data_IF_187935602965
#
_entry.id   IF_187935602965
#
_cell.length_a   1.000
_cell.length_b   1.000
_cell.length_c   1.000
_cell.angle_alpha   90.00
_cell.angle_beta   90.00
_cell.angle_gamma   90.00
#
_symmetry.space_group_name_H-M   'P 1'
#
loop_
_entity.id
_entity.type
_entity.pdbx_description
1 polymer ?
#
# COMPACT_ATOMS: atom_id res chain seq x y z
N UNK A 1 7.00 11.15 -25.46
CA UNK A 1 7.31 9.88 -25.28
C UNK A 1 6.80 8.17 -25.04
N UNK A 2 6.60 7.50 -26.20
CA UNK A 2 5.58 6.22 -25.65
C UNK A 2 6.60 5.39 -24.90
N UNK A 3 6.10 5.17 -23.35
CA UNK A 3 6.56 4.15 -22.12
C UNK A 3 5.72 3.01 -23.08
N UNK A 4 6.53 2.08 -23.38
CA UNK A 4 6.66 1.36 -24.18
C UNK A 4 5.41 -0.12 -23.15
N UNK A 5 4.03 -0.36 -23.39
CA UNK A 5 3.38 -1.00 -22.47
C UNK A 5 4.48 -2.38 -21.87
N UNK A 6 5.15 -2.80 -22.72
CA UNK A 6 6.43 -3.84 -22.24
C UNK A 6 7.18 -3.30 -21.01
N UNK A 7 7.62 -2.02 -20.74
CA UNK A 7 8.11 -1.72 -19.37
C UNK A 7 7.06 -1.67 -17.86
N UNK A 8 5.86 -1.31 -18.32
CA UNK A 8 5.43 -1.70 -17.01
C UNK A 8 4.37 -2.76 -16.82
N UNK A 9 4.95 -4.09 -17.51
CA UNK A 9 4.53 -5.48 -17.31
C UNK A 9 5.75 -5.98 -16.96
N UNK A 10 7.26 -5.33 -16.91
CA UNK A 10 8.22 -5.85 -16.78
C UNK A 10 8.45 -5.23 -15.21
N UNK A 11 7.97 -3.82 -14.87
CA UNK A 11 8.21 -3.36 -13.44
C UNK A 11 7.13 -4.17 -12.64
N UNK A 12 5.91 -4.61 -13.10
CA UNK A 12 5.08 -5.51 -11.96
C UNK A 12 5.51 -6.40 -11.69
N UNK A 13 5.80 -7.61 -12.71
CA UNK A 13 6.96 -9.13 -12.71
C UNK A 13 7.69 -8.82 -11.83
N UNK A 14 8.95 -7.86 -12.12
CA UNK A 14 9.98 -7.58 -10.94
C UNK A 14 9.51 -7.40 -9.54
N UNK A 15 8.56 -6.49 -9.22
CA UNK A 15 8.35 -5.86 -8.16
C UNK A 15 7.62 -7.04 -7.16
N UNK A 16 6.79 -8.22 -7.90
CA UNK A 16 6.19 -9.13 -7.16
C UNK A 16 7.21 -10.54 -7.32
N UNK A 17 8.35 -10.68 -7.76
CA UNK A 17 9.10 -11.72 -7.68
C UNK A 17 10.38 -11.60 -6.70
N UNK A 18 10.38 -11.03 -5.73
CA UNK A 18 11.64 -11.02 -4.95
C UNK A 18 11.47 -11.50 -3.77
N UNK A 19 11.12 -12.71 -3.15
CA UNK A 19 11.73 -13.26 -1.88
C UNK A 19 11.80 -14.52 -1.80
N UNK A 20 12.99 -15.56 -2.72
CA UNK A 20 13.43 -16.64 -2.68
C UNK A 20 13.82 -16.83 -1.18
N UNK A 21 13.36 -17.38 -0.32
CA UNK A 21 13.75 -17.64 1.02
C UNK A 21 14.50 -19.50 0.23
N UNK A 22 16.19 -19.34 -0.11
CA UNK A 22 16.62 -20.38 0.19
C UNK A 22 16.88 -20.72 1.44
N UNK A 23 16.51 -21.47 2.36
CA UNK A 23 16.68 -22.61 3.20
C UNK A 23 17.69 -23.33 2.96
N UNK A 24 19.03 -22.87 3.55
CA UNK A 24 20.22 -23.79 3.77
C UNK A 24 19.80 -24.51 4.95
N UNK A 25 20.03 -25.74 5.30
CA UNK A 25 20.09 -26.44 6.58
C UNK A 25 21.47 -26.15 6.96
N UNK A 26 21.92 -25.45 7.97
CA UNK A 26 22.40 -25.67 9.21
C UNK A 26 22.37 -26.72 10.24
N UNK A 27 22.81 -27.09 10.87
CA UNK A 27 23.24 -28.10 12.46
C UNK A 27 22.97 -27.08 12.85
N UNK A 28 22.07 -27.40 13.97
CA UNK A 28 22.03 -26.69 15.56
C UNK A 28 23.56 -26.92 16.52
N UNK A 29 23.62 -26.01 16.16
CA UNK A 29 24.48 -25.89 17.70
C UNK A 29 24.05 -25.18 19.12
N UNK A 30 23.97 -26.01 19.81
CA UNK A 30 23.60 -25.53 21.04
C UNK A 30 23.68 -24.29 21.72
N UNK A 31 23.93 -22.89 21.69
CA UNK A 31 24.54 -22.04 22.64
C UNK A 31 23.00 -21.17 22.93
N UNK A 32 23.37 -21.50 24.53
CA UNK A 32 22.68 -20.57 25.67
C UNK A 32 22.46 -19.58 25.68
N UNK A 33 22.05 -18.72 24.75
CA UNK A 33 21.87 -17.35 24.95
C UNK A 33 20.48 -16.66 25.94
N UNK A 34 21.12 -16.24 26.83
CA UNK A 34 20.30 -15.38 27.42
C UNK A 34 19.81 -14.38 27.27
N UNK A 35 18.52 -14.65 26.75
CA UNK A 35 17.77 -13.40 25.96
C UNK A 35 17.29 -12.33 27.04
N UNK A 36 18.31 -11.39 26.87
CA UNK A 36 17.20 -10.27 27.74
C UNK A 36 16.53 -9.40 27.10
N UNK A 37 15.35 -9.58 26.90
CA UNK A 37 14.26 -8.31 26.61
C UNK A 37 14.88 -7.33 26.80
N UNK A 38 15.15 -6.40 26.34
CA UNK A 38 15.61 -4.80 26.47
C UNK A 38 13.73 -4.42 26.18
N UNK A 39 12.95 -4.02 27.37
CA UNK A 39 11.74 -3.56 26.83
C UNK A 39 12.11 -1.91 26.61
N UNK A 40 11.68 -1.86 25.09
CA UNK A 40 11.52 -0.78 24.17
C UNK A 40 10.58 0.18 25.00
N UNK A 41 11.23 1.30 25.16
CA UNK A 41 10.31 2.44 26.21
C UNK A 41 9.41 2.98 25.13
N UNK A 42 8.14 3.22 25.49
CA UNK A 42 7.14 2.91 24.31
C UNK A 42 6.83 4.13 23.85
N UNK A 43 7.40 5.32 24.78
CA UNK A 43 7.55 6.91 24.00
C UNK A 43 8.65 7.02 22.91
N UNK A 44 9.89 6.00 23.06
CA UNK A 44 10.72 6.11 21.86
C UNK A 44 10.19 5.71 20.45
N UNK A 45 9.43 4.62 20.91
CA UNK A 45 8.55 3.64 19.67
C UNK A 45 7.79 4.76 19.52
N UNK A 46 6.62 5.46 19.51
CA UNK A 46 5.71 6.49 19.35
C UNK A 46 6.40 7.47 18.40
N UNK A 47 7.55 7.64 19.16
CA UNK A 47 8.22 9.06 18.55
C UNK A 47 8.84 8.36 17.10
N UNK A 48 9.08 7.52 16.86
CA UNK A 48 9.89 6.85 15.43
C UNK A 48 8.88 6.64 14.65
N UNK A 49 7.53 6.25 15.10
CA UNK A 49 6.64 5.94 14.13
C UNK A 49 5.77 7.21 13.15
N UNK A 50 5.79 8.00 14.64
CA UNK A 50 5.33 10.21 13.77
C UNK A 50 6.66 10.07 12.68
N UNK A 51 7.99 10.21 12.83
CA UNK A 51 8.65 10.34 11.60
C UNK A 51 8.48 9.61 10.61
N UNK A 52 7.97 8.40 10.47
CA UNK A 52 7.46 8.04 9.53
C UNK A 52 6.80 8.68 8.28
N UNK A 53 5.50 9.10 9.21
CA UNK A 53 4.53 10.26 8.10
C UNK A 53 5.70 11.57 7.67
N UNK A 54 6.50 12.04 8.19
CA UNK A 54 7.20 12.93 7.40
C UNK A 54 8.44 12.71 6.35
N UNK A 55 8.86 11.08 6.78
CA UNK A 55 9.63 10.68 5.50
C UNK A 55 8.90 10.39 4.66
N UNK A 56 7.90 9.71 4.69
CA UNK A 56 6.82 9.41 3.78
C UNK A 56 6.36 10.45 2.79
N UNK A 57 6.11 11.59 3.35
CA UNK A 57 5.62 13.06 2.73
C UNK A 57 6.17 13.39 2.05
N UNK A 58 8.16 13.30 2.17
CA UNK A 58 9.11 13.55 1.65
C UNK A 58 9.48 12.82 0.47
N UNK A 59 8.97 11.44 0.46
CA UNK A 59 9.42 10.49 -0.05
C UNK A 59 8.23 10.54 -1.58
N UNK A 60 7.05 10.62 -0.89
CA UNK A 60 6.20 10.99 -1.97
C UNK A 60 6.26 12.18 -2.82
N UNK A 61 6.50 13.20 -2.73
CA UNK A 61 6.43 14.89 -2.68
C UNK A 61 7.96 14.96 -3.65
N UNK A 62 8.87 13.61 -3.49
CA UNK A 62 9.98 14.44 -4.74
C UNK A 62 10.14 12.62 -5.60
N UNK A 63 9.33 11.95 -5.33
CA UNK A 63 9.67 10.46 -6.42
C UNK A 63 9.13 11.31 -7.90
N UNK A 64 8.67 12.25 -8.30
CA UNK A 64 8.21 12.74 -9.57
C UNK A 64 9.58 12.70 -10.00
N UNK A 65 10.75 13.87 -9.30
CA UNK A 65 11.98 13.72 -10.02
C UNK A 65 12.66 12.83 -10.23
N UNK A 66 12.51 11.56 -9.89
CA UNK A 66 13.58 10.17 -9.57
C UNK A 66 12.71 9.04 -9.82
N UNK A 67 12.75 8.01 -9.93
CA UNK A 67 11.53 6.93 -9.77
C UNK A 67 10.28 7.02 -9.81
N UNK A 68 9.30 7.75 -9.94
CA UNK A 68 7.74 8.15 -9.62
C UNK A 68 7.44 7.01 -9.49
N UNK A 69 7.43 5.73 -9.75
CA UNK A 69 6.96 4.34 -9.55
C UNK A 69 7.14 3.76 -8.17
N UNK A 70 8.58 3.50 -7.99
CA UNK A 70 9.05 2.69 -7.38
C UNK A 70 9.26 3.88 -5.78
N UNK A 71 9.96 4.82 -6.08
CA UNK A 71 9.90 5.86 -5.23
C UNK A 71 8.32 6.22 -4.50
N UNK A 72 7.88 6.35 -5.32
CA UNK A 72 5.89 6.77 -4.81
C UNK A 72 5.95 5.58 -3.77
N UNK A 73 5.98 4.58 -4.58
CA UNK A 73 5.64 3.12 -3.40
C UNK A 73 6.66 3.02 -1.92
N UNK A 74 7.36 3.98 -2.01
CA UNK A 74 8.52 3.52 -1.10
C UNK A 74 7.78 4.56 0.07
N UNK A 75 7.50 5.85 -0.72
CA UNK A 75 6.78 6.78 0.28
C UNK A 75 5.54 6.55 1.25
N UNK A 76 4.64 6.12 0.05
CA UNK A 76 3.21 5.53 0.38
C UNK A 76 3.35 4.05 1.30
N UNK A 77 4.69 3.36 1.04
CA UNK A 77 5.04 2.81 1.75
C UNK A 77 5.09 2.57 3.61
N UNK A 78 5.53 3.92 3.50
CA UNK A 78 6.23 4.42 5.18
C UNK A 78 4.63 4.96 5.67
N UNK A 79 4.26 5.51 4.94
CA UNK A 79 3.40 6.23 5.48
C UNK A 79 2.29 4.64 6.11
N UNK A 80 1.94 4.26 5.31
CA UNK A 80 1.37 2.57 5.66
C UNK A 80 1.67 2.20 6.56
N UNK A 81 3.05 2.13 6.95
CA UNK A 81 3.55 1.12 7.96
C UNK A 81 3.55 2.27 9.16
N UNK A 82 3.01 3.42 9.53
CA UNK A 82 3.21 4.30 10.49
C UNK A 82 1.19 3.80 10.71
N UNK A 83 0.49 3.82 10.32
CA UNK A 83 -0.87 3.43 10.61
C UNK A 83 -1.14 1.63 10.68
N UNK A 84 -0.22 1.24 10.01
CA UNK A 84 0.14 -0.42 10.29
C UNK A 84 0.31 -0.59 11.95
N UNK A 85 1.37 0.07 12.62
CA UNK A 85 1.80 -0.10 13.45
C UNK A 85 0.68 0.50 14.55
N UNK A 86 -0.15 1.77 14.29
CA UNK A 86 -0.57 2.48 15.11
C UNK A 86 -2.25 1.83 15.11
N UNK A 87 -2.51 1.63 14.37
CA UNK A 87 -3.89 0.79 14.45
C UNK A 87 -4.37 -1.01 14.62
N UNK A 88 -3.27 -1.90 14.50
CA UNK A 88 -2.92 -3.12 13.72
C UNK A 88 -2.20 -3.93 14.70
N UNK A 89 -1.19 -3.26 15.18
CA UNK A 89 -0.16 -4.00 15.26
C UNK A 89 0.04 -3.43 17.18
N UNK A 90 -0.05 -4.14 17.91
CA UNK A 90 0.24 -4.17 19.30
C UNK A 90 1.29 -4.74 19.88
N UNK A 91 1.78 -5.59 19.83
CA UNK A 91 3.33 -5.83 19.69
C UNK A 91 4.84 -4.77 19.69
N UNK A 92 4.89 -4.39 20.35
CA UNK A 92 6.18 -3.35 20.11
C UNK A 92 7.61 -3.55 19.76
N UNK A 93 7.52 -5.19 19.59
CA UNK A 93 8.99 -5.63 18.87
C UNK A 93 8.39 -5.30 17.84
N UNK A 94 7.05 -5.76 17.13
CA UNK A 94 6.71 -5.41 15.68
C UNK A 94 7.59 -4.57 15.29
N UNK A 95 6.52 -3.76 16.10
CA UNK A 95 6.63 -1.99 15.53
C UNK A 95 8.00 -1.58 15.30
N UNK A 96 8.70 -1.56 16.48
CA UNK A 96 10.39 -1.56 16.19
C UNK A 96 10.84 -2.43 14.83
N UNK A 97 10.97 -3.46 14.58
CA UNK A 97 11.06 -4.01 14.27
C UNK A 97 11.02 -3.38 12.21
N UNK A 98 9.48 -3.50 12.05
CA UNK A 98 8.96 -2.22 11.05
C UNK A 98 9.71 -1.17 10.86
N UNK A 99 9.74 -0.46 11.92
CA UNK A 99 10.83 1.08 11.75
C UNK A 99 12.59 0.47 11.24
N UNK A 100 12.80 -0.29 12.34
CA UNK A 100 13.93 -0.83 11.92
C UNK A 100 14.19 -1.19 10.22
N UNK A 101 13.67 -2.17 9.48
CA UNK A 101 13.34 -2.87 8.01
C UNK A 101 13.34 -1.15 7.66
N UNK A 102 11.98 -0.05 7.84
CA UNK A 102 12.25 0.98 7.02
C UNK A 102 13.47 1.92 6.74
N UNK A 103 14.06 1.75 7.96
CA UNK A 103 15.63 2.76 7.87
C UNK A 103 16.76 2.01 7.17
N UNK A 104 16.86 0.61 7.27
CA UNK A 104 17.31 -0.03 6.59
C UNK A 104 17.65 0.22 4.99
N UNK A 105 16.31 0.49 4.62
CA UNK A 105 16.16 0.23 3.48
C UNK A 105 15.53 1.20 2.52
N UNK A 106 14.91 2.23 3.27
CA UNK A 106 14.41 3.57 2.66
C UNK A 106 14.90 4.89 3.49
N UNK A 107 14.75 5.34 5.05
CA UNK A 107 14.76 6.27 5.41
C UNK A 107 15.84 7.80 5.12
N UNK A 108 17.14 6.95 4.95
CA UNK A 108 18.90 7.49 4.51
C UNK A 108 18.88 7.53 3.49
N UNK A 109 17.99 7.42 2.19
CA UNK A 109 18.14 7.83 1.20
C UNK A 109 17.57 9.26 1.00
N UNK A 110 18.22 9.80 -0.55
CA UNK A 110 17.83 11.30 -0.79
C UNK A 110 16.82 11.25 -0.81
N UNK A 111 15.77 10.27 -1.44
CA UNK A 111 13.99 10.60 -1.16
C UNK A 111 13.27 10.87 -0.05
N UNK A 112 14.10 10.79 1.24
CA UNK A 112 13.42 10.95 2.51
C UNK A 112 14.11 12.43 3.07
N UNK A 113 14.60 13.02 2.24
CA UNK A 113 15.72 14.25 2.64
C UNK A 113 14.27 14.88 2.87
N UNK A 114 14.35 15.56 4.01
CA UNK A 114 13.83 17.22 4.59
C UNK A 114 13.84 18.17 3.27
N UNK A 115 12.75 18.88 2.92
CA UNK A 115 12.72 20.02 2.14
C UNK A 115 12.64 20.94 3.16
N UNK A 116 13.08 21.73 2.17
CA UNK A 116 13.78 23.76 2.22
C UNK A 116 12.62 24.02 3.81
N UNK A 117 12.60 24.86 4.62
CA UNK A 117 11.59 25.22 5.52
C UNK A 117 10.99 26.21 4.77
N UNK A 118 9.28 26.30 4.80
CA UNK A 118 8.69 27.25 4.21
C UNK A 118 7.57 27.02 5.37
N UNK A 119 7.04 28.17 5.17
CA UNK A 119 5.08 28.32 5.96
C UNK A 119 4.23 27.10 4.99
N UNK A 120 3.84 26.11 6.35
CA UNK A 120 2.49 25.31 5.61
C UNK A 120 1.49 26.24 4.94
N UNK A 121 0.96 25.51 4.72
CA UNK A 121 -0.37 25.66 3.89
C UNK A 121 -1.23 24.30 3.67
N UNK A 122 -2.18 24.27 4.76
CA UNK A 122 -2.67 23.13 4.99
C UNK A 122 -4.52 23.22 4.36
N UNK A 123 -4.70 24.66 3.47
CA UNK A 123 -5.49 24.46 2.14
C UNK A 123 -5.16 23.80 0.82
N UNK A 124 -3.52 23.76 0.70
CA UNK A 124 -3.35 23.42 -0.45
C UNK A 124 -3.25 21.96 -0.61
N UNK A 125 -3.82 20.92 0.49
CA UNK A 125 -4.23 19.93 0.54
C UNK A 125 -5.15 19.58 -0.40
N UNK A 126 -6.19 20.60 -0.55
CA UNK A 126 -7.66 20.11 -1.53
C UNK A 126 -6.96 20.37 -2.93
N UNK A 127 -6.00 20.59 -3.32
CA UNK A 127 -5.20 20.63 -4.36
C UNK A 127 -4.84 18.86 -5.01
N UNK A 128 -4.54 18.29 -4.07
CA UNK A 128 -4.38 16.80 -4.03
C UNK A 128 -5.43 16.18 -4.66
N UNK A 129 -6.62 16.40 -4.02
CA UNK A 129 -7.84 16.02 -4.37
C UNK A 129 -8.38 16.18 -5.53
N UNK A 130 -8.55 17.44 -5.96
CA UNK A 130 -8.63 18.18 -7.20
C UNK A 130 -8.16 17.39 -8.51
N UNK A 131 -6.33 17.14 -8.14
CA UNK A 131 -5.60 16.57 -9.02
C UNK A 131 -6.45 15.32 -9.31
N UNK A 132 -6.52 14.68 -8.24
CA UNK A 132 -6.92 13.06 -8.32
C UNK A 132 -8.74 13.20 -9.26
N UNK A 133 -9.56 13.68 -9.22
CA UNK A 133 -10.43 13.71 -9.38
C UNK A 133 -10.51 14.17 -10.94
N UNK A 134 -9.65 15.00 -11.15
CA UNK A 134 -9.82 15.67 -12.39
C UNK A 134 -9.00 14.26 -13.71
N UNK A 135 -8.75 13.11 -13.06
CA UNK A 135 -8.25 12.25 -13.98
C UNK A 135 -9.04 10.54 -13.62
N UNK A 136 -10.38 10.95 -12.69
CA UNK A 136 -10.60 9.91 -11.51
C UNK A 136 -11.45 8.87 -12.29
N UNK A 137 -11.69 9.26 -13.60
CA UNK A 137 -12.25 8.20 -14.85
C UNK A 137 -11.37 6.93 -15.30
N UNK A 138 -10.27 7.41 -15.21
CA UNK A 138 -8.84 6.87 -15.66
C UNK A 138 -8.33 5.59 -15.26
N UNK A 139 -8.09 4.48 -15.38
CA UNK A 139 -7.71 3.61 -14.62
C UNK A 139 -6.24 3.47 -14.82
N UNK A 140 -5.76 4.41 -13.68
CA UNK A 140 -4.19 4.69 -13.65
C UNK A 140 -3.08 3.62 -13.27
N UNK A 141 -2.41 2.96 -13.70
CA UNK A 141 -1.67 1.69 -13.07
C UNK A 141 -2.23 1.26 -12.13
N UNK A 142 -3.48 0.64 -12.46
CA UNK A 142 -4.01 -0.35 -11.16
C UNK A 142 -4.29 0.44 -9.63
N UNK A 143 -4.63 1.79 -10.40
CA UNK A 143 -5.56 2.52 -9.10
C UNK A 143 -3.97 3.14 -8.35
N UNK A 144 -2.72 3.55 -8.93
CA UNK A 144 -1.63 3.99 -7.57
C UNK A 144 -1.94 5.62 -7.29
N UNK A 145 -2.84 6.69 -8.37
CA UNK A 145 -2.79 8.10 -8.01
C UNK A 145 -3.88 8.28 -7.01
N UNK A 146 -4.90 6.99 -7.01
CA UNK A 146 -6.09 7.10 -5.69
C UNK A 146 -5.25 6.63 -4.43
N UNK A 147 -4.05 5.42 -4.34
CA UNK A 147 -3.65 4.77 -3.54
C UNK A 147 -2.46 6.47 -2.93
N UNK A 148 -1.77 6.77 -3.70
CA UNK A 148 -0.64 7.91 -3.20
C UNK A 148 -1.42 9.15 -2.69
N UNK A 149 -2.66 9.20 -3.32
CA UNK A 149 -3.28 10.59 -2.99
C UNK A 149 -4.19 10.99 -1.46
N UNK A 150 -4.70 9.43 -1.48
CA UNK A 150 -5.35 8.80 -0.35
C UNK A 150 -4.30 9.09 0.76
N UNK A 151 -3.53 8.63 0.51
CA UNK A 151 -1.96 8.34 1.98
C UNK A 151 -1.55 9.55 2.15
N UNK A 152 -1.40 10.92 1.05
CA UNK A 152 -0.59 12.32 1.40
C UNK A 152 -1.73 12.77 1.67
N UNK A 153 -2.58 12.43 1.53
CA UNK A 153 -4.21 14.09 2.13
C UNK A 153 -3.99 13.12 3.67
N UNK A 154 -4.34 11.87 4.27
CA UNK A 154 -4.28 11.27 5.41
C UNK A 154 -3.10 12.09 6.38
N UNK A 155 -1.98 12.00 5.81
CA UNK A 155 -0.72 12.24 6.30
C UNK A 155 -0.97 13.66 6.74
N UNK A 156 -1.25 14.84 5.86
CA UNK A 156 -0.94 15.96 5.90
C UNK A 156 -1.93 16.27 6.85
N UNK A 157 -3.06 15.72 7.20
CA UNK A 157 -3.92 15.42 7.70
C UNK A 157 -3.58 15.46 9.42
N UNK A 158 -2.97 14.26 9.47
CA UNK A 158 -2.15 13.90 10.84
C UNK A 158 -1.17 15.13 10.84
N UNK A 159 -0.61 16.06 10.07
CA UNK A 159 0.54 16.60 10.19
C UNK A 159 0.69 17.79 9.57
N UNK A 160 -0.25 18.66 9.84
CA UNK A 160 -0.86 19.73 8.90
C UNK A 160 0.59 20.71 8.75
N UNK A 161 1.57 21.06 9.60
CA UNK A 161 2.81 21.68 9.84
C UNK A 161 4.05 21.35 8.36
N UNK A 162 3.81 19.86 7.73
CA UNK A 162 3.95 19.30 6.78
C UNK A 162 3.64 19.50 5.50
N UNK A 163 2.20 20.37 5.43
CA UNK A 163 1.61 20.38 4.66
C UNK A 163 2.18 22.15 3.78
N UNK A 164 3.50 21.79 3.21
CA UNK A 164 4.05 23.01 2.66
C UNK A 164 3.57 23.22 1.14
N UNK A 165 3.88 24.13 0.52
CA UNK A 165 3.22 24.26 -1.32
C UNK A 165 4.24 22.94 -2.07
N UNK A 166 5.63 23.30 -1.46
CA UNK A 166 6.24 22.50 -2.37
C UNK A 166 6.43 21.02 -2.35
N UNK A 167 5.72 20.10 -1.01
CA UNK A 167 5.27 18.88 -0.64
C UNK A 167 4.03 18.89 -1.58
N UNK A 168 3.21 19.48 -1.32
CA UNK A 168 1.90 19.43 -1.84
C UNK A 168 1.52 19.30 -3.46
N UNK A 169 2.79 20.14 -3.85
CA UNK A 169 2.81 20.58 -5.75
C UNK A 169 3.35 19.04 -6.23
N UNK A 170 4.96 18.43 -5.16
CA UNK A 170 5.43 17.36 -5.48
C UNK A 170 4.49 16.03 -5.36
N UNK A 171 3.24 16.20 -4.97
CA UNK A 171 2.32 14.85 -4.55
C UNK A 171 1.29 15.24 -6.04
N UNK A 172 1.00 16.32 -6.14
CA UNK A 172 0.22 16.71 -7.78
C UNK A 172 0.64 16.57 -8.44
N UNK A 173 1.78 16.31 -9.08
CA UNK A 173 2.95 15.92 -9.80
C UNK A 173 3.01 14.45 -9.94
N UNK A 174 3.39 13.54 -8.97
CA UNK A 174 3.00 12.35 -8.76
C UNK A 174 1.94 11.72 -9.33
N UNK A 175 0.89 11.92 -8.94
CA UNK A 175 -0.74 12.37 -9.21
C UNK A 175 -0.71 11.79 -10.80
N UNK A 176 -0.34 13.23 -11.52
CA UNK A 176 0.11 13.50 -13.17
C UNK A 176 0.88 12.77 -13.99
N UNK A 177 2.09 11.80 -13.04
CA UNK A 177 2.72 11.29 -13.97
C UNK A 177 2.35 9.69 -13.99
N UNK A 178 1.16 9.37 -13.57
CA UNK A 178 0.56 7.66 -13.63
C UNK A 178 0.04 7.90 -15.03
N UNK A 179 0.04 6.77 -15.89
CA UNK A 179 -0.37 6.18 -17.10
C UNK A 179 -1.53 5.39 -17.21
N UNK A 180 -2.61 5.66 -18.55
CA UNK A 180 -3.64 4.60 -18.22
C UNK A 180 -3.12 3.16 -18.12
N UNK A 181 -3.04 2.18 -17.78
CA UNK A 181 -3.25 0.74 -17.93
C UNK A 181 -4.62 -0.30 -18.07
N UNK A 182 -4.87 -0.79 -19.25
CA UNK A 182 -5.96 -1.56 -19.29
C UNK A 182 -7.06 -1.36 -19.16
N UNK A 183 -7.23 0.22 -19.56
CA UNK A 183 -8.34 1.06 -19.36
C UNK A 183 -9.42 1.10 -20.44
N UNK A 184 -10.16 -0.05 -20.56
CA UNK A 184 -10.99 -0.50 -21.15
C UNK A 184 -12.57 -0.24 -20.42
N UNK A 185 -13.70 0.01 -21.26
CA UNK A 185 -15.00 0.56 -20.50
C UNK A 185 -15.36 -0.79 -19.63
N UNK A 186 -15.51 -0.61 -18.38
CA UNK A 186 -15.90 -1.42 -17.54
C UNK A 186 -17.39 -2.27 -17.40
N UNK A 187 -17.42 -3.50 -17.48
CA UNK A 187 -18.36 -4.30 -17.29
C UNK A 187 -20.09 -3.70 -16.70
N UNK A 188 -21.02 -3.34 -17.07
CA UNK A 188 -21.86 -2.57 -16.53
C UNK A 188 -22.68 -3.52 -15.57
N UNK A 189 -22.71 -5.02 -15.67
CA UNK A 189 -22.54 -5.24 -14.36
C UNK A 189 -22.41 -5.33 -12.96
N UNK A 190 -20.83 -4.48 -13.09
CA UNK A 190 -20.09 -4.32 -11.87
C UNK A 190 -20.53 -3.51 -11.40
N UNK A 191 -21.69 -3.27 -10.18
CA UNK A 191 -22.12 -2.57 -9.49
C UNK A 191 -21.60 -1.75 -8.11
N UNK A 192 -20.52 -1.17 -7.80
CA UNK A 192 -19.86 -1.13 -5.60
C UNK A 192 -21.08 -0.57 -5.27
N UNK A 193 -21.46 -0.96 -4.21
CA UNK A 193 -21.93 -0.04 -3.08
C UNK A 193 -21.15 1.24 -2.97
N UNK A 194 -22.02 2.43 -2.61
CA UNK A 194 -20.87 3.87 -2.32
C UNK A 194 -19.94 3.57 -1.15
N UNK A 195 -18.97 4.11 -1.61
CA UNK A 195 -17.90 4.18 -0.52
C UNK A 195 -18.22 4.70 0.49
N UNK A 196 -19.22 5.85 0.71
CA UNK A 196 -20.12 5.75 1.81
C UNK A 196 -20.37 4.81 3.21
N UNK A 197 -21.03 3.86 2.01
CA UNK A 197 -21.34 2.70 2.80
C UNK A 197 -19.94 1.88 3.36
N UNK A 198 -19.23 2.58 4.06
CA UNK A 198 -18.47 1.99 4.02
C UNK A 198 -18.05 0.00 4.72
N UNK A 199 -19.44 -0.58 5.05
CA UNK A 199 -19.08 -1.62 5.27
C UNK A 199 -19.26 -2.41 4.18
N UNK A 200 -20.39 -2.53 3.66
CA UNK A 200 -20.90 -2.57 2.30
C UNK A 200 -20.09 -2.82 1.80
N UNK A 201 -19.21 -1.80 0.68
CA UNK A 201 -18.37 -1.64 0.27
C UNK A 201 -16.96 -2.51 0.37
N UNK A 202 -16.50 -2.15 1.89
CA UNK A 202 -15.40 -3.15 2.22
C UNK A 202 -15.86 -4.44 1.86
N UNK A 203 -16.69 -4.96 2.12
CA UNK A 203 -16.84 -6.26 1.81
C UNK A 203 -16.89 -6.86 0.48
N UNK A 204 -17.61 -5.79 -0.73
CA UNK A 204 -17.32 -6.22 -2.04
C UNK A 204 -15.54 -6.43 -2.09
N UNK A 205 -15.18 -4.80 -1.83
CA UNK A 205 -13.66 -4.61 -2.27
C UNK A 205 -12.91 -6.72 -1.38
N UNK A 206 -12.89 -6.90 -0.69
CA UNK A 206 -12.51 -8.00 -0.16
C UNK A 206 -12.69 -9.42 -0.73
N UNK A 207 -14.72 -9.35 -0.89
CA UNK A 207 -14.66 -10.45 -2.11
C UNK A 207 -13.63 -10.52 -3.19
N UNK A 208 -13.74 -9.60 -3.94
CA UNK A 208 -13.10 -9.04 -5.41
C UNK A 208 -11.99 -9.75 -5.37
N UNK A 209 -10.91 -8.87 -4.13
CA UNK A 209 -9.48 -9.49 -3.23
C UNK A 209 -9.51 -10.77 -3.22
N UNK A 210 -10.36 -11.61 -2.64
CA UNK A 210 -10.53 -12.64 -2.51
C UNK A 210 -10.43 -13.91 -3.81
N UNK A 211 -11.31 -13.55 -4.80
CA UNK A 211 -11.64 -13.93 -5.78
C UNK A 211 -10.59 -14.25 -6.83
N UNK A 212 -9.59 -12.41 -6.95
CA UNK A 212 -8.78 -12.56 -7.58
C UNK A 212 -7.66 -13.63 -7.19
N UNK A 213 -7.15 -13.42 -6.09
CA UNK A 213 -6.43 -14.45 -5.18
C UNK A 213 -6.34 -16.03 -5.56
N UNK A 214 -7.94 -16.27 -6.18
CA UNK A 214 -7.74 -17.91 -6.90
C UNK A 214 -7.68 -17.52 -8.15
N UNK A 215 -7.66 -16.36 -9.00
CA UNK A 215 -7.79 -16.43 -10.56
C UNK A 215 -6.27 -16.24 -10.60
N UNK A 216 -5.14 -15.24 -9.97
CA UNK A 216 -3.98 -15.12 -10.47
C UNK A 216 -3.20 -16.23 -9.75
N UNK A 217 -3.34 -17.13 -9.10
CA UNK A 217 -2.39 -17.88 -8.52
C UNK A 217 -1.68 -18.63 -9.64
N UNK A 218 -0.06 -18.52 -9.40
CA UNK A 218 1.37 -18.83 -10.28
C UNK A 218 0.98 -17.36 -11.13
N UNK A 219 0.35 -16.27 -11.25
CA UNK A 219 0.39 -15.00 -11.69
C UNK A 219 1.26 -13.57 -10.45
N UNK A 220 1.28 -14.30 -9.37
CA UNK A 220 1.65 -13.17 -8.46
C UNK A 220 0.24 -12.30 -8.15
N UNK A 221 0.69 -11.90 -6.76
CA UNK A 221 -0.80 -11.47 -5.94
C UNK A 221 -0.76 -10.12 -6.25
N UNK A 222 -0.15 -9.60 -7.20
CA UNK A 222 -0.27 -8.16 -7.04
C UNK A 222 -1.58 -7.95 -7.64
N UNK A 223 -2.30 -8.35 -8.31
CA UNK A 223 -3.88 -7.92 -8.77
C UNK A 223 -4.82 -7.99 -7.38
N UNK A 224 -4.41 -8.39 -6.33
CA UNK A 224 -5.22 -9.12 -5.34
C UNK A 224 -5.10 -8.16 -4.52
N UNK A 225 -3.13 -7.32 -4.32
CA UNK A 225 -3.02 -6.56 -3.46
C UNK A 225 -3.57 -5.18 -3.65
N UNK A 226 -3.56 -4.97 -5.05
CA UNK A 226 -3.83 -3.58 -5.63
C UNK A 226 -5.56 -3.50 -5.41
N UNK A 227 -6.39 -4.84 -5.79
CA UNK A 227 -7.73 -4.38 -5.24
C UNK A 227 -7.80 -3.74 -3.93
N UNK A 228 -7.35 -4.75 -2.65
CA UNK A 228 -7.54 -4.29 -1.22
C UNK A 228 -7.57 -2.58 -1.47
N UNK A 229 -5.84 -1.84 -1.88
CA UNK A 229 -5.61 -0.79 -1.53
C UNK A 229 -5.84 0.45 -2.22
N UNK A 230 -6.17 -0.02 -3.41
CA UNK A 230 -7.31 0.80 -4.40
C UNK A 230 -8.59 1.00 -3.84
N UNK A 231 -9.15 0.02 -3.64
CA UNK A 231 -10.85 0.11 -2.82
C UNK A 231 -10.28 0.80 -1.41
N UNK A 232 -9.71 0.60 -0.40
CA UNK A 232 -9.65 0.94 0.86
C UNK A 232 -9.25 2.52 0.87
N UNK A 233 -8.52 3.24 -0.46
CA UNK A 233 -7.77 4.66 -0.64
C UNK A 233 -9.56 4.88 -0.50
N UNK A 234 -10.15 4.13 -1.88
CA UNK A 234 -11.38 5.40 -1.89
C UNK A 234 -12.66 4.93 -0.85
N UNK A 235 -12.64 3.70 -0.02
CA UNK A 235 -13.01 4.23 1.34
C UNK A 235 -12.53 5.22 2.22
N UNK A 236 -11.73 5.14 2.64
CA UNK A 236 -10.55 5.79 3.10
C UNK A 236 -11.04 7.59 2.97
N UNK A 237 -11.11 7.74 1.56
CA UNK A 237 -11.10 9.35 1.47
C UNK A 237 -12.54 9.53 1.69
N UNK A 238 -13.80 8.51 1.37
CA UNK A 238 -15.39 8.94 1.49
C UNK A 238 -14.91 8.96 3.57
N UNK A 239 -14.34 7.90 3.62
CA UNK A 239 -14.60 8.27 5.92
C UNK A 239 -14.11 9.51 6.23
N UNK A 240 -12.88 10.10 5.72
CA UNK A 240 -12.27 11.14 5.75
C UNK A 240 -13.04 12.22 5.58
N UNK A 241 -14.22 12.35 5.07
CA UNK A 241 -15.31 13.31 4.43
C UNK A 241 -15.35 13.47 2.76
N UNK A 242 -14.02 13.05 2.27
CA UNK A 242 -13.74 13.39 0.70
C UNK A 242 -14.72 12.19 -0.09
N UNK A 243 -16.03 12.39 0.13
CA UNK A 243 -16.95 11.12 -0.49
C UNK A 243 -16.72 11.77 -2.36
N UNK A 244 -17.17 13.46 -2.62
CA UNK A 244 -16.78 13.44 -3.86
C UNK A 244 -15.55 12.94 -4.51
N UNK A 245 -14.23 13.21 -4.22
CA UNK A 245 -13.59 12.43 -4.99
C UNK A 245 -13.10 11.11 -4.78
N UNK A 246 -13.79 10.72 -3.92
CA UNK A 246 -13.66 8.94 -3.74
C UNK A 246 -14.91 8.49 -4.83
N UNK A 247 -15.90 9.23 -4.97
CA UNK A 247 -16.58 8.92 -5.82
C UNK A 247 -16.15 9.20 -7.44
N UNK A 248 -15.34 10.19 -7.69
CA UNK A 248 -14.91 10.64 -9.13
C UNK A 248 -14.13 9.26 -9.96
N UNK A 249 -13.51 8.28 -8.75
CA UNK A 249 -12.49 7.52 -9.11
C UNK A 249 -13.84 5.93 -9.53
N UNK A 250 -14.87 6.17 -8.91
CA UNK A 250 -15.64 5.10 -9.25
C UNK A 250 -15.66 4.09 -10.54
N UNK A 251 -15.36 5.12 -11.84
CA UNK A 251 -15.41 4.52 -13.45
C UNK A 251 -14.44 3.70 -13.27
N UNK A 252 -13.15 4.01 -12.94
CA UNK A 252 -11.90 3.37 -12.98
C UNK A 252 -11.34 2.25 -12.08
N UNK A 253 -12.25 2.32 -10.34
CA UNK A 253 -12.46 1.48 -9.72
C UNK A 253 -13.06 -0.08 -10.79
N UNK A 254 -14.66 0.37 -11.11
CA UNK A 254 -15.04 -0.40 -11.95
C UNK A 254 -14.10 -1.16 -13.23
N UNK A 255 -13.35 -0.46 -13.81
CA UNK A 255 -12.78 -1.02 -14.93
C UNK A 255 -11.39 -1.83 -14.43
N UNK A 256 -10.97 -1.35 -13.11
CA UNK A 256 -10.51 -2.87 -12.38
C UNK A 256 -10.89 -3.98 -12.21
N UNK A 257 -11.80 -3.72 -11.50
CA UNK A 257 -12.95 -4.98 -10.97
C UNK A 257 -12.79 -6.02 -12.35
N UNK A 258 -13.05 -5.26 -13.71
CA UNK A 258 -13.53 -5.98 -14.99
C UNK A 258 -12.17 -6.59 -15.04
N UNK A 259 -10.90 -6.07 -15.27
CA UNK A 259 -9.72 -6.28 -15.57
C UNK A 259 -9.62 -7.83 -14.36
N UNK A 260 -9.77 -7.53 -13.28
CA UNK A 260 -8.96 -8.63 -12.17
C UNK A 260 -10.20 -9.75 -12.23
N UNK A 261 -11.80 -9.07 -12.57
CA UNK A 261 -12.24 -10.69 -12.90
C UNK A 261 -12.17 -11.51 -14.73
N UNK A 262 -11.45 -10.82 -15.45
CA UNK A 262 -11.15 -11.43 -16.81
C UNK A 262 -9.99 -12.25 -15.98
N UNK A 263 -9.45 -12.27 -15.02
CA UNK A 263 -7.93 -12.89 -15.06
C UNK A 263 -6.41 -12.88 -15.80
N UNK A 264 -5.80 -13.37 -15.45
CA UNK A 264 -4.88 -13.47 -16.59
C UNK A 264 -4.95 -13.53 -17.60
N UNK A 265 -4.19 -12.15 -18.10
CA UNK A 265 -4.29 -12.44 -19.98
C UNK A 265 -3.15 -13.07 -20.28
N UNK A 266 -2.76 -13.26 -21.72
CA UNK A 266 -1.77 -13.63 -22.66
C UNK A 266 -0.08 -13.05 -22.07
N UNK A 267 -0.45 -11.42 -21.94
CA UNK A 267 0.82 -10.79 -21.26
C UNK A 267 1.34 -10.94 -20.13
N UNK A 268 1.14 -11.81 -19.21
CA UNK A 268 0.86 -11.60 -17.36
C UNK A 268 1.92 -12.78 -17.52
N UNK A 269 3.21 -12.41 -17.21
CA UNK A 269 3.95 -14.06 -16.58
C UNK A 269 3.84 -14.58 -15.65
N UNK A 270 4.20 -15.52 -15.60
CA UNK A 270 3.78 -16.48 -14.21
C UNK A 270 4.81 -16.52 -13.60
N UNK A 271 4.41 -16.44 -12.46
CA UNK A 271 5.55 -16.40 -11.16
C UNK A 271 5.59 -17.13 -10.08
N UNK A 272 6.66 -17.18 -9.21
CA UNK A 272 6.29 -18.25 -8.40
C UNK A 272 5.41 -17.54 -7.00
N UNK A 273 4.45 -18.45 -6.94
CA UNK A 273 3.48 -17.26 -5.45
C UNK A 273 4.91 -17.85 -3.81
N UNK A 274 4.16 -17.23 -3.07
CA UNK A 274 4.28 -17.02 -1.82
C UNK A 274 4.37 -18.62 -1.54
N UNK A 275 5.30 -18.80 -0.46
CA UNK A 275 4.93 -20.20 0.41
C UNK A 275 3.84 -19.91 1.34
N UNK A 276 3.04 -21.15 1.60
CA UNK A 276 1.97 -21.13 2.52
C UNK A 276 2.93 -21.32 3.77
N UNK A 277 2.08 -20.17 5.10
CA UNK A 277 2.43 -19.52 6.19
C UNK A 277 1.02 -19.16 6.79
N UNK A 278 1.14 -19.90 8.14
CA UNK A 278 0.28 -19.12 8.86
C UNK A 278 0.51 -17.54 9.88
N UNK A 279 1.73 -17.53 9.55
CA UNK A 279 2.31 -16.06 10.14
C UNK A 279 1.41 -14.99 9.06
N UNK A 280 1.11 -13.95 10.25
CA UNK A 280 0.18 -12.92 9.80
C UNK A 280 0.64 -11.81 10.23
N UNK A 281 1.21 -10.43 9.40
CA UNK A 281 1.54 -8.93 9.80
C UNK A 281 1.35 -8.97 10.88
N UNK A 282 -0.24 -9.10 11.87
CA UNK A 282 -0.01 -8.55 13.19
C UNK A 282 0.67 -9.54 13.98
N UNK A 283 1.11 -10.75 13.37
CA UNK A 283 1.75 -11.32 14.61
C UNK A 283 3.45 -10.99 14.52
N UNK A 284 4.33 -10.62 15.51
CA UNK A 284 5.47 -10.33 15.51
C UNK A 284 6.98 -10.92 14.72
N UNK A 285 6.83 -11.86 15.64
CA UNK A 285 7.21 -13.37 14.61
C UNK A 285 7.00 -13.16 12.89
N UNK A 286 6.18 -12.85 12.11
CA UNK A 286 6.21 -12.24 10.36
C UNK A 286 7.28 -11.10 10.60
N UNK A 287 7.94 -10.46 11.16
CA UNK A 287 8.15 -8.96 11.36
C UNK A 287 9.81 -9.46 11.44
N UNK A 288 9.78 -10.47 12.43
CA UNK A 288 11.07 -10.99 13.08
C UNK A 288 11.87 -11.83 12.01
N UNK A 289 11.07 -12.55 11.60
CA UNK A 289 11.77 -13.63 10.89
C UNK A 289 12.09 -13.20 8.61
N UNK A 290 11.91 -11.82 9.09
CA UNK A 290 11.62 -11.02 7.52
C UNK A 290 13.30 -10.87 7.65
N UNK A 291 13.94 -10.96 6.65
CA UNK A 291 15.12 -10.65 6.32
C UNK A 291 15.31 -8.56 5.88
N UNK A 292 16.20 -8.23 6.40
CA UNK A 292 16.40 -7.05 6.33
C UNK A 292 15.98 -6.25 4.73
N UNK A 293 16.90 -6.93 4.07
CA UNK A 293 16.49 -6.70 2.79
C UNK A 293 15.31 -7.02 1.99
N UNK A 294 14.17 -7.48 2.22
CA UNK A 294 13.12 -7.88 1.87
C UNK A 294 11.96 -7.38 1.50
N UNK A 295 11.77 -5.77 2.03
CA UNK A 295 10.72 -5.32 2.09
C UNK A 295 10.63 -4.96 0.52
N UNK A 296 11.51 -4.67 -0.34
CA UNK A 296 10.99 -4.49 -1.76
C UNK A 296 10.62 -3.09 -2.01
N UNK A 297 9.39 -2.84 -2.73
CA UNK A 297 8.82 -1.14 -2.31
C UNK A 297 7.87 -1.15 -1.67
N UNK A 298 7.49 -1.82 -0.68
CA UNK A 298 7.14 -1.93 0.46
C UNK A 298 5.41 -2.16 0.49
N UNK A 299 5.32 -3.25 -0.43
CA UNK A 299 3.84 -3.73 -0.74
C UNK A 299 3.78 -4.63 0.96
N UNK A 300 4.76 -4.92 1.61
CA UNK A 300 3.99 -5.89 2.76
C UNK A 300 4.24 -5.32 3.81
N UNK A 301 3.97 -3.51 3.25
CA UNK A 301 3.15 -2.31 4.73
C UNK A 301 1.60 -2.09 3.81
N UNK A 302 1.90 -2.18 2.73
CA UNK A 302 0.69 -1.63 2.53
C UNK A 302 -0.69 -2.19 2.03
N UNK A 303 -0.28 -3.24 1.84
CA UNK A 303 -1.27 -4.63 1.85
C UNK A 303 -1.90 -4.96 2.55
N UNK A 304 -1.27 -5.28 3.91
CA UNK A 304 -1.70 -5.80 5.44
C UNK A 304 -2.63 -4.31 5.76
N UNK A 305 -2.17 -2.77 6.06
CA UNK A 305 -2.76 -1.69 6.28
C UNK A 305 -4.45 -2.07 5.73
N UNK A 306 -4.05 -1.99 3.90
CA UNK A 306 -5.36 -1.95 3.75
C UNK A 306 -6.74 -2.91 4.27
N UNK A 307 -6.00 -4.22 3.99
CA UNK A 307 -6.67 -5.25 4.52
C UNK A 307 -7.20 -5.64 6.02
N UNK A 308 -6.16 -4.93 6.90
CA UNK A 308 -6.97 -5.19 8.46
C UNK A 308 -8.22 -3.46 8.54
N UNK A 309 -7.79 -2.81 7.62
CA UNK A 309 -8.58 -1.46 7.43
C UNK A 309 -10.13 -1.86 6.69
N UNK A 310 -10.37 -2.50 5.63
CA UNK A 310 -11.23 -3.25 5.01
C UNK A 310 -11.98 -4.48 6.16
N UNK A 311 -11.01 -5.37 6.64
CA UNK A 311 -11.69 -6.42 7.67
C UNK A 311 -12.50 -5.28 8.48
N UNK A 312 -11.57 -5.25 9.71
CA UNK A 312 -12.01 -4.39 10.53
C UNK A 312 -13.30 -3.68 10.27
N UNK A 313 -13.73 -2.57 8.92
CA UNK A 313 -14.58 -2.12 8.90
C UNK A 313 -16.20 -2.86 7.76
N UNK A 314 -15.77 -4.31 7.66
CA UNK A 314 -16.35 -4.79 7.06
C UNK A 314 -17.37 -6.02 8.18
N UNK A 315 -17.00 -5.46 9.58
CA UNK A 315 -17.70 -6.64 10.50
C UNK A 315 -16.79 -8.38 10.53
N UNK A 316 -16.88 -9.01 11.25
CA UNK A 316 -16.92 -10.45 10.99
C UNK A 316 -18.04 -10.88 9.97
N UNK A 317 -17.39 -11.42 9.21
CA UNK A 317 -18.08 -12.17 7.72
C UNK A 317 -17.63 -13.50 8.01
N UNK A 318 -18.22 -14.00 6.53
CA UNK A 318 -17.68 -15.08 5.75
C UNK A 318 -16.43 -14.85 5.02
N UNK A 319 -16.69 -13.74 4.16
CA UNK A 319 -15.89 -13.43 3.30
C UNK A 319 -14.17 -12.68 3.92
N UNK A 320 -14.62 -11.78 5.09
CA UNK A 320 -13.47 -11.75 5.93
C UNK A 320 -12.57 -13.46 6.68
N UNK A 321 -13.78 -14.21 6.77
CA UNK A 321 -12.49 -15.64 7.25
C UNK A 321 -12.25 -16.14 6.22
N UNK A 322 -13.00 -16.34 5.22
CA UNK A 322 -12.38 -16.87 3.65
C UNK A 322 -11.18 -15.74 3.46
N UNK A 323 -10.88 -14.95 3.52
CA UNK A 323 -9.79 -14.33 2.61
C UNK A 323 -8.70 -13.87 3.39
N UNK A 324 -8.51 -14.61 4.80
CA UNK A 324 -8.02 -14.89 5.91
C UNK A 324 -7.22 -15.94 5.89
N UNK A 325 -7.83 -17.07 5.30
CA UNK A 325 -7.23 -18.41 4.75
C UNK A 325 -6.23 -18.42 3.97
N UNK A 326 -6.82 -17.33 2.96
CA UNK A 326 -5.56 -17.17 1.75
C UNK A 326 -4.81 -16.25 1.93
N UNK A 327 -4.73 -15.38 3.30
CA UNK A 327 -4.24 -14.02 3.16
C UNK A 327 -2.17 -14.59 2.76
N UNK A 328 -1.88 -15.12 3.22
CA UNK A 328 -0.39 -15.86 2.76
C UNK A 328 -0.23 -15.62 1.34
N UNK A 329 -0.97 -15.40 0.52
CA UNK A 329 -0.69 -15.19 -0.97
C UNK A 329 0.04 -13.97 -1.53
N UNK A 330 -0.72 -13.15 -0.36
CA UNK A 330 -0.81 -11.36 -0.02
C UNK A 330 0.57 -10.86 0.28
N UNK A 331 0.74 -11.35 1.47
CA UNK A 331 1.48 -11.23 2.87
C UNK A 331 2.89 -11.67 2.64
#
# INVERSE_FOLDING_TARGET
MNVSRRHFHAQLATLSGSCVLGFGQETLGESTCTNQQQEVDPTTAKGSQDRLIELGLNALARSPEMNYFADGHRGAALISAHYLCSDFIEQASAQSRIVELLDINYSSTKLCAPFPATSPDPQAIRKIGETLAGRGDTLLQVGHNAIFAMLAIKAFRLSPASATPQRVEGVCELIRKFTPWRDAPPDPAIQPPDFSDQQAISRFILQEASDAIDRFIGFGQGFAGHMMTFGHALVELAAMGDVEWAESCREAFCKYVTVTRQGPSQDDRRIKDHLETKLRPNDARYWQKRPDRSVGIGHVFKYPYAYYDLAKRAGQTKVVASLEEKAWHVF
#
